data_IF_757787060740
#
_entry.id   IF_757787060740
#
_cell.length_a   1.000
_cell.length_b   1.000
_cell.length_c   1.000
_cell.angle_alpha   90.00
_cell.angle_beta   90.00
_cell.angle_gamma   90.00
#
_symmetry.space_group_name_H-M   'P 1'
#
loop_
_entity.id
_entity.type
_entity.pdbx_description
1 polymer ?
#
# COMPACT_ATOMS: atom_id res chain seq x y z
N UNK A 1 -56.41 17.67 34.37
CA UNK A 1 -55.22 18.75 33.32
C UNK A 1 -54.78 17.27 32.81
N UNK A 2 -54.47 17.62 31.73
CA UNK A 2 -53.89 16.23 30.83
C UNK A 2 -52.35 16.78 30.23
N UNK A 3 -51.61 16.27 31.51
CA UNK A 3 -50.30 16.51 30.91
C UNK A 3 -49.45 15.52 30.18
N UNK A 4 -49.35 16.34 29.01
CA UNK A 4 -49.05 15.35 27.79
C UNK A 4 -47.59 15.39 28.14
N UNK A 5 -46.87 14.10 28.56
CA UNK A 5 -45.13 13.65 28.60
C UNK A 5 -44.94 14.14 26.95
N UNK A 6 -44.36 14.96 26.73
CA UNK A 6 -43.23 15.46 25.55
C UNK A 6 -42.03 13.92 25.45
N UNK A 7 -41.96 12.67 25.01
CA UNK A 7 -41.09 12.38 24.90
C UNK A 7 -39.55 12.84 23.99
N UNK A 8 -39.13 13.58 24.51
CA UNK A 8 -37.66 13.76 23.50
C UNK A 8 -36.91 12.64 23.10
N UNK A 9 -37.39 12.21 22.13
CA UNK A 9 -36.36 10.84 21.50
C UNK A 9 -35.34 11.57 21.25
N UNK A 10 -33.72 11.87 21.81
CA UNK A 10 -32.50 11.59 21.36
C UNK A 10 -32.27 10.88 20.92
N UNK A 11 -32.67 10.80 19.27
CA UNK A 11 -31.50 9.88 18.75
C UNK A 11 -29.87 9.83 18.88
N UNK A 12 -29.62 9.16 20.03
CA UNK A 12 -28.16 8.69 20.01
C UNK A 12 -27.57 7.89 18.93
N UNK A 13 -27.22 8.83 17.58
CA UNK A 13 -26.58 8.05 16.23
C UNK A 13 -25.60 7.87 17.18
N UNK A 14 -24.94 6.76 17.50
CA UNK A 14 -23.55 6.41 17.59
C UNK A 14 -22.51 6.66 16.33
N UNK A 15 -22.62 7.83 16.04
CA UNK A 15 -21.19 7.59 15.10
C UNK A 15 -20.26 6.70 15.58
N UNK A 16 -20.33 5.77 14.73
CA UNK A 16 -18.72 5.06 14.59
C UNK A 16 -17.51 5.95 14.63
N UNK A 17 -16.51 6.03 15.48
CA UNK A 17 -15.46 6.65 15.90
C UNK A 17 -14.98 6.78 13.80
N UNK A 18 -15.21 7.67 12.93
CA UNK A 18 -14.91 7.52 11.93
C UNK A 18 -13.20 7.88 11.45
N UNK A 19 -12.70 6.98 11.13
CA UNK A 19 -10.75 7.35 10.93
C UNK A 19 -10.90 7.84 9.75
N UNK A 20 -9.96 8.87 10.30
CA UNK A 20 -9.34 10.17 9.72
C UNK A 20 -8.03 10.10 9.39
N UNK A 21 -8.11 10.76 7.74
CA UNK A 21 -6.49 10.68 7.18
C UNK A 21 -6.28 11.76 6.67
N UNK A 22 -5.11 12.09 6.15
CA UNK A 22 -5.07 13.34 6.00
C UNK A 22 -5.14 12.96 4.43
N UNK A 23 -4.63 13.52 3.29
CA UNK A 23 -4.65 13.95 1.53
C UNK A 23 -3.68 14.87 0.95
N UNK A 24 -2.76 13.88 0.17
CA UNK A 24 -1.59 14.77 -1.17
C UNK A 24 -2.42 14.46 -1.80
N UNK A 25 -1.55 15.60 -3.32
CA UNK A 25 -1.55 15.20 -4.63
C UNK A 25 -0.24 15.18 -4.99
N UNK A 26 -0.13 13.92 -5.90
CA UNK A 26 1.07 13.90 -6.85
C UNK A 26 0.89 13.12 -8.69
N UNK A 27 1.37 13.29 -8.82
CA UNK A 27 1.71 12.79 -10.05
C UNK A 27 3.97 12.29 -10.59
N UNK A 28 3.53 11.36 -10.64
CA UNK A 28 5.45 10.68 -10.68
C UNK A 28 5.40 10.39 -12.19
N UNK A 29 4.26 9.46 -13.01
CA UNK A 29 4.15 9.06 -14.28
C UNK A 29 4.70 7.65 -14.31
N UNK A 30 4.90 7.04 -13.12
CA UNK A 30 5.12 5.75 -12.44
C UNK A 30 4.37 4.47 -12.80
N UNK A 31 4.75 2.99 -13.14
CA UNK A 31 3.73 2.31 -12.53
C UNK A 31 3.74 1.93 -11.18
N UNK A 32 3.78 2.08 -10.37
CA UNK A 32 3.69 2.25 -8.40
C UNK A 32 3.91 0.72 -8.24
N UNK A 33 3.84 0.79 -7.13
CA UNK A 33 4.30 -0.76 -6.16
C UNK A 33 3.00 -1.88 -5.94
N UNK A 34 1.87 -1.53 -6.97
CA UNK A 34 1.13 -2.56 -7.04
C UNK A 34 1.02 -3.21 -8.93
N UNK A 35 2.01 -2.30 -9.88
CA UNK A 35 2.52 -3.01 -10.83
C UNK A 35 1.14 -2.66 -11.78
N UNK A 36 0.46 -1.53 -11.74
CA UNK A 36 -0.56 -0.96 -12.29
C UNK A 36 -0.15 -0.24 -13.80
N UNK A 37 1.33 -0.53 -14.16
CA UNK A 37 1.79 -0.25 -15.48
C UNK A 37 2.77 -1.09 -16.36
N UNK A 38 3.60 -0.18 -17.22
CA UNK A 38 4.34 -1.13 -17.68
C UNK A 38 6.03 -0.34 -17.63
N UNK A 39 6.94 -1.55 -18.33
CA UNK A 39 8.04 -0.28 -19.05
C UNK A 39 8.32 1.20 -19.20
N UNK A 40 6.69 1.61 -19.89
CA UNK A 40 6.51 2.59 -20.34
C UNK A 40 5.74 3.94 -19.58
N UNK A 41 5.58 3.56 -18.48
CA UNK A 41 4.92 4.23 -17.08
C UNK A 41 3.72 3.82 -16.68
N UNK A 42 2.72 4.35 -15.95
CA UNK A 42 1.32 3.82 -15.42
C UNK A 42 0.74 3.37 -16.69
N UNK A 43 -0.60 2.50 -16.43
CA UNK A 43 -1.82 2.49 -17.19
C UNK A 43 -2.55 3.82 -17.04
N UNK A 44 -3.06 4.36 -18.19
CA UNK A 44 -3.84 5.35 -18.66
C UNK A 44 -5.19 5.60 -17.26
N UNK A 45 -5.79 4.55 -17.16
CA UNK A 45 -7.18 4.62 -16.10
C UNK A 45 -6.02 5.17 -14.47
N UNK A 46 -4.60 5.37 -14.44
CA UNK A 46 -4.50 5.61 -13.29
C UNK A 46 -4.54 6.98 -12.65
N UNK A 47 -4.85 7.78 -13.53
CA UNK A 47 -5.11 9.43 -13.60
C UNK A 47 -6.28 9.52 -12.95
N UNK A 48 -7.09 8.72 -13.01
CA UNK A 48 -8.36 8.44 -13.31
C UNK A 48 -9.62 7.27 -13.58
N UNK A 49 -10.04 6.49 -12.98
CA UNK A 49 -10.69 5.41 -13.29
C UNK A 49 -11.97 5.73 -13.85
N UNK A 50 -12.82 6.41 -13.65
CA UNK A 50 -13.90 7.11 -13.73
C UNK A 50 -14.38 8.59 -13.14
N UNK A 51 -15.39 9.12 -13.30
CA UNK A 51 -15.65 10.50 -12.42
C UNK A 51 -15.93 9.77 -11.44
N UNK A 52 -15.61 10.78 -10.23
CA UNK A 52 -15.18 9.85 -8.51
C UNK A 52 -15.13 8.80 -7.98
N UNK A 53 -13.76 8.59 -9.22
CA UNK A 53 -12.75 7.19 -9.11
C UNK A 53 -11.93 7.06 -8.82
N UNK A 54 -10.89 7.49 -8.15
CA UNK A 54 -9.22 7.82 -8.63
C UNK A 54 -8.22 6.62 -8.16
N UNK A 55 -6.72 6.67 -8.37
CA UNK A 55 -6.43 6.17 -7.47
C UNK A 55 -5.16 6.89 -6.55
N UNK A 56 -4.82 5.97 -5.55
CA UNK A 56 -4.01 6.73 -4.63
C UNK A 56 -2.82 5.63 -4.49
N UNK A 57 -1.67 6.89 -3.75
CA UNK A 57 -0.35 5.99 -2.81
C UNK A 57 -0.79 6.02 -1.65
N UNK A 58 -1.03 4.58 -0.93
CA UNK A 58 -1.53 4.49 0.37
C UNK A 58 -0.38 4.38 1.02
N UNK A 59 -0.21 5.31 2.42
CA UNK A 59 0.63 4.99 3.63
C UNK A 59 1.36 3.81 3.43
N UNK A 60 2.03 3.46 4.61
CA UNK A 60 2.46 1.95 4.73
C UNK A 60 1.50 1.14 5.59
N UNK A 61 0.35 2.26 6.42
CA UNK A 61 -0.69 1.21 6.90
C UNK A 61 -1.99 0.43 5.48
N UNK A 62 -2.08 1.47 4.51
CA UNK A 62 -2.32 1.11 3.88
C UNK A 62 -2.27 0.00 2.45
N UNK A 63 -0.81 0.12 2.40
CA UNK A 63 -0.29 -0.65 1.45
C UNK A 63 -0.06 -1.58 2.00
N UNK A 64 0.32 -1.80 3.37
CA UNK A 64 1.11 -3.26 3.98
C UNK A 64 1.70 -3.17 5.60
N UNK A 65 0.84 -3.55 6.35
CA UNK A 65 1.38 -3.57 7.50
C UNK A 65 2.30 -4.42 7.98
N UNK A 66 3.08 -5.20 7.10
CA UNK A 66 4.08 -6.02 7.74
C UNK A 66 5.23 -5.38 7.11
N UNK A 67 5.20 -4.37 6.09
CA UNK A 67 6.19 -3.67 5.79
C UNK A 67 6.93 -3.94 4.57
N UNK A 68 5.68 -4.43 3.30
CA UNK A 68 6.38 -4.80 2.01
C UNK A 68 6.45 -3.22 1.22
N UNK A 69 7.22 -3.47 -0.04
CA UNK A 69 6.90 -2.24 -0.65
C UNK A 69 6.75 -2.33 -2.00
N UNK A 70 6.22 -3.48 -2.09
CA UNK A 70 5.90 -4.61 -3.64
C UNK A 70 4.93 -5.21 -3.63
N UNK A 71 3.94 -5.30 -3.99
CA UNK A 71 2.42 -6.13 -4.00
C UNK A 71 2.03 -6.24 -2.50
N UNK A 72 2.30 -5.14 -1.73
CA UNK A 72 1.36 -5.43 -0.28
C UNK A 72 0.04 -5.36 -0.64
N UNK A 73 -0.30 -5.88 0.64
CA UNK A 73 -1.49 -6.99 0.71
C UNK A 73 -2.80 -5.93 0.62
N UNK A 74 -2.32 -4.43 0.90
CA UNK A 74 -3.67 -3.12 0.50
C UNK A 74 -3.94 -2.89 -0.96
N UNK A 75 -2.87 -3.58 -1.62
CA UNK A 75 -2.87 -2.88 -3.49
C UNK A 75 -4.59 -3.52 -3.71
N UNK A 76 -5.17 -3.10 -4.39
CA UNK A 76 -6.36 -2.80 -5.30
C UNK A 76 -7.26 -3.34 -4.56
N UNK A 77 -7.32 -2.67 -2.82
CA UNK A 77 -8.57 -2.28 -2.14
C UNK A 77 -8.62 -0.80 -2.20
N UNK A 78 -10.31 -0.72 -1.83
CA UNK A 78 -11.02 1.24 -2.31
C UNK A 78 -11.50 1.37 -0.83
N UNK A 79 -11.24 2.77 -0.99
CA UNK A 79 -11.80 3.54 0.24
C UNK A 79 -12.59 4.28 -0.09
N UNK A 80 -13.89 4.97 0.64
CA UNK A 80 -14.44 6.09 0.22
C UNK A 80 -13.97 7.01 1.11
N UNK A 81 -13.78 8.49 0.39
CA UNK A 81 -13.30 9.10 1.13
C UNK A 81 -13.84 10.52 0.94
N UNK A 82 -14.87 10.71 2.19
CA UNK A 82 -15.21 11.82 2.59
C UNK A 82 -14.59 13.36 3.38
N UNK A 83 -14.74 14.30 2.82
CA UNK A 83 -13.92 15.46 3.08
C UNK A 83 -14.70 16.13 4.20
N UNK A 84 -13.50 16.22 5.46
CA UNK A 84 -14.09 17.23 6.57
C UNK A 84 -14.56 18.36 6.26
N UNK A 85 -14.15 19.27 5.08
CA UNK A 85 -14.26 20.50 4.85
C UNK A 85 -12.85 21.31 5.33
N UNK A 86 -11.67 21.05 6.10
CA UNK A 86 -10.65 21.45 6.36
C UNK A 86 -9.41 20.41 6.13
N UNK A 87 -8.40 21.53 6.01
CA UNK A 87 -6.87 20.86 6.20
C UNK A 87 -6.43 20.35 7.49
N UNK A 88 -5.12 19.81 7.00
CA UNK A 88 -4.33 19.43 8.38
C UNK A 88 -3.68 20.75 9.31
N UNK A 89 -3.76 21.66 8.95
CA UNK A 89 -2.60 23.06 9.50
C UNK A 89 -3.55 24.00 8.51
N UNK A 90 -3.34 25.51 9.12
CA UNK A 90 -3.43 26.59 8.41
C UNK A 90 -2.90 26.93 7.16
N UNK A 91 -2.01 26.32 6.95
CA UNK A 91 -0.87 26.59 5.51
C UNK A 91 -0.32 25.51 4.60
N UNK A 92 -1.30 24.40 4.96
CA UNK A 92 -1.13 23.22 4.10
C UNK A 92 -2.06 22.33 2.90
N UNK A 93 -3.08 23.63 3.00
CA UNK A 93 -3.99 23.24 2.29
C UNK A 93 -5.24 24.21 2.68
N UNK A 94 -6.24 24.93 1.43
CA UNK A 94 -7.48 24.81 1.84
C UNK A 94 -8.45 24.28 2.40
N UNK A 95 -8.15 22.76 2.13
CA UNK A 95 -9.78 22.43 2.58
C UNK A 95 -10.35 22.00 1.33
N UNK A 96 -11.35 21.53 2.07
CA UNK A 96 -12.34 21.20 0.09
C UNK A 96 -13.87 21.28 0.80
N UNK A 97 -15.06 20.51 0.18
CA UNK A 97 -16.28 20.96 0.67
C UNK A 97 -16.44 20.02 1.31
N UNK A 98 -17.23 20.09 3.01
CA UNK A 98 -17.77 19.39 3.36
C UNK A 98 -18.52 18.29 2.81
N UNK A 99 -18.28 16.73 3.24
CA UNK A 99 -19.24 16.11 2.80
C UNK A 99 -19.22 15.79 1.58
N UNK A 100 -18.18 16.34 0.45
CA UNK A 100 -18.35 15.73 -0.84
C UNK A 100 -17.53 14.80 -0.59
N UNK A 101 -17.69 14.04 -1.61
CA UNK A 101 -16.99 12.11 -1.24
C UNK A 101 -16.22 11.82 -2.83
N UNK A 102 -15.12 11.01 -3.08
CA UNK A 102 -14.88 10.38 -3.51
C UNK A 102 -14.21 9.24 -3.16
N UNK A 103 -14.06 7.82 -3.93
CA UNK A 103 -13.74 6.35 -3.56
C UNK A 103 -11.85 6.28 -4.22
N UNK A 104 -11.02 6.15 -3.72
CA UNK A 104 -9.82 5.72 -4.03
C UNK A 104 -9.54 4.23 -4.39
N UNK A 105 -8.63 3.82 -5.08
CA UNK A 105 -8.22 2.51 -4.97
C UNK A 105 -6.44 2.62 -4.63
N UNK A 106 -5.89 2.02 -3.96
CA UNK A 106 -4.48 1.95 -3.50
C UNK A 106 -3.92 1.11 -4.72
N UNK A 107 -3.13 1.76 -5.76
CA UNK A 107 -2.34 1.28 -6.44
C UNK A 107 -0.87 1.51 -6.63
N UNK A 108 -0.25 2.38 -5.16
CA UNK A 108 1.29 2.37 -5.16
C UNK A 108 1.44 3.04 -3.53
N UNK A 109 2.74 2.96 -2.83
CA UNK A 109 3.02 2.98 -2.16
C UNK A 109 3.35 4.71 -1.76
N UNK A 110 2.85 5.35 -0.75
CA UNK A 110 3.83 6.34 -0.24
C UNK A 110 4.53 6.09 0.89
N UNK A 111 6.11 5.90 0.77
CA UNK A 111 6.49 5.47 1.81
C UNK A 111 7.03 6.45 2.44
N UNK A 112 7.05 5.92 3.86
CA UNK A 112 7.66 7.02 4.91
C UNK A 112 9.26 7.39 4.82
N UNK A 113 10.10 7.11 4.24
CA UNK A 113 11.50 7.65 3.73
C UNK A 113 11.27 8.97 2.99
N UNK A 114 11.51 9.67 2.85
CA UNK A 114 11.33 11.18 2.34
C UNK A 114 10.15 11.35 2.15
N UNK A 115 8.94 10.92 2.78
CA UNK A 115 7.52 11.78 2.86
C UNK A 115 7.17 11.90 4.93
N UNK A 116 7.77 11.84 5.18
CA UNK A 116 7.49 11.67 7.01
C UNK A 116 6.90 13.14 6.87
N UNK A 117 6.90 14.18 6.45
CA UNK A 117 5.60 15.29 6.71
C UNK A 117 4.52 14.93 6.56
N UNK A 118 4.14 13.83 5.54
CA UNK A 118 2.59 12.65 5.58
C UNK A 118 2.21 11.19 5.33
N UNK A 119 3.61 10.83 5.81
CA UNK A 119 3.05 9.44 5.08
C UNK A 119 3.65 8.77 6.53
N UNK A 120 2.94 8.60 8.04
CA UNK A 120 3.56 7.72 8.84
C UNK A 120 4.19 6.52 8.45
N UNK A 121 5.06 5.96 9.62
CA UNK A 121 4.62 4.12 9.81
C UNK A 121 3.46 3.72 10.31
N UNK A 122 3.39 2.50 10.13
CA UNK A 122 2.59 1.61 10.93
C UNK A 122 2.70 2.09 12.44
N UNK A 123 1.54 2.31 12.86
CA UNK A 123 1.38 2.65 14.52
C UNK A 123 1.55 4.04 14.97
N UNK A 124 2.11 4.94 13.92
CA UNK A 124 2.52 6.00 14.38
C UNK A 124 2.28 6.63 13.74
N UNK A 125 2.19 8.18 14.18
CA UNK A 125 1.26 9.47 13.38
C UNK A 125 2.70 10.53 11.97
N UNK A 126 1.62 10.99 11.40
CA UNK A 126 2.56 11.85 10.91
C UNK A 126 2.66 13.45 11.32
N UNK A 127 3.32 14.58 11.15
CA UNK A 127 3.68 15.53 11.50
C UNK A 127 1.99 16.46 12.01
N UNK A 128 1.38 15.93 11.51
CA UNK A 128 -0.27 16.63 11.74
C UNK A 128 -0.84 15.69 12.86
N UNK A 129 -0.80 14.63 13.55
CA UNK A 129 -0.69 13.90 14.18
C UNK A 129 -1.99 12.55 13.53
N UNK A 130 -2.02 12.56 12.12
CA UNK A 130 -3.16 10.79 11.97
C UNK A 130 -1.87 10.31 11.55
N UNK A 131 -2.68 9.01 11.75
CA UNK A 131 -2.14 7.96 11.91
C UNK A 131 -2.35 7.02 9.93
N UNK A 132 -2.69 8.08 9.52
CA UNK A 132 -3.26 7.68 7.80
C UNK A 132 -3.09 8.49 6.87
N UNK A 133 -2.65 8.26 5.70
CA UNK A 133 -2.54 9.26 4.54
C UNK A 133 -2.93 8.52 3.30
N UNK A 134 -3.26 9.37 2.38
CA UNK A 134 -3.48 9.01 0.78
C UNK A 134 -2.84 10.15 -0.07
N UNK A 135 -2.39 9.71 -0.79
CA UNK A 135 -1.44 10.74 -1.52
C UNK A 135 -2.08 10.02 -3.05
N UNK A 136 -3.27 11.76 -3.64
CA UNK A 136 -4.14 11.12 -4.55
C UNK A 136 -3.37 11.31 -5.85
N UNK A 137 -3.28 10.24 -6.93
CA UNK A 137 -2.47 10.34 -7.96
C UNK A 137 -3.32 10.77 -9.10
N UNK A 138 -2.93 12.42 -9.28
CA UNK A 138 -3.71 13.13 -10.06
C UNK A 138 -2.79 14.41 -10.33
N UNK A 139 -3.11 14.94 -11.77
CA UNK A 139 -2.39 16.17 -12.55
C UNK A 139 -2.62 17.71 -11.63
N UNK A 140 -4.30 17.40 -11.25
CA UNK A 140 -4.80 18.87 -10.92
C UNK A 140 -5.48 18.17 -9.60
N UNK A 141 -6.31 19.17 -8.81
CA UNK A 141 -7.18 19.20 -7.39
C UNK A 141 -8.08 18.29 -7.79
N UNK A 142 -8.78 17.62 -6.94
CA UNK A 142 -9.32 16.50 -7.05
C UNK A 142 -10.80 16.98 -6.82
N UNK A 143 -10.87 17.23 -5.08
CA UNK A 143 -11.87 17.53 -4.51
C UNK A 143 -11.70 18.30 -3.74
N UNK A 144 -10.84 19.28 -3.17
CA UNK A 144 -9.86 19.93 -2.85
C UNK A 144 -8.62 20.21 -2.71
N UNK A 145 -7.84 20.67 -2.07
CA UNK A 145 -6.46 21.04 -1.36
C UNK A 145 -6.34 20.92 -0.16
N UNK A 146 -5.41 19.59 -0.19
CA UNK A 146 -5.24 18.57 0.95
C UNK A 146 -5.84 18.69 2.25
N UNK A 147 -7.20 18.03 1.71
CA UNK A 147 -8.61 17.43 2.09
C UNK A 147 -8.24 16.74 3.54
N UNK A 148 -8.42 16.74 5.03
CA UNK A 148 -9.08 15.89 5.77
C UNK A 148 -9.75 15.14 5.55
N UNK A 149 -9.46 13.82 5.30
CA UNK A 149 -11.30 12.95 5.22
C UNK A 149 -11.74 11.87 6.46
N UNK A 150 -12.75 11.96 6.62
CA UNK A 150 -12.91 10.38 6.94
C UNK A 150 -13.40 9.34 6.10
N UNK A 151 -12.66 8.33 6.32
CA UNK A 151 -12.46 7.45 5.54
C UNK A 151 -13.12 6.09 5.57
N UNK A 152 -13.75 5.01 4.65
CA UNK A 152 -13.82 3.73 5.29
C UNK A 152 -14.05 2.91 4.04
N UNK A 153 -13.65 1.35 4.07
CA UNK A 153 -13.09 0.75 3.20
C UNK A 153 -14.41 0.31 2.42
N UNK A 154 -13.94 0.62 0.99
CA UNK A 154 -15.62 -0.05 0.21
C UNK A 154 -15.56 -1.17 -0.65
N UNK A 155 -16.13 -1.62 -0.99
CA UNK A 155 -15.72 -2.24 -2.68
C UNK A 155 -15.81 -1.55 -3.50
N UNK A 156 -14.08 -2.21 -4.85
CA UNK A 156 -13.91 -1.34 -5.37
C UNK A 156 -15.33 -1.27 -6.59
N UNK A 157 -15.85 0.07 -7.17
CA UNK A 157 -16.57 -0.21 -8.18
C UNK A 157 -16.20 -1.09 -9.66
N UNK A 158 -16.63 -0.65 -10.19
CA UNK A 158 -16.88 -1.99 -11.18
C UNK A 158 -15.53 -1.73 -12.40
N UNK A 159 -15.19 -0.92 -13.00
CA UNK A 159 -14.03 -0.40 -13.72
C UNK A 159 -13.24 -0.22 -12.96
N UNK A 160 -12.98 0.10 -11.79
CA UNK A 160 -11.65 -0.75 -10.99
C UNK A 160 -11.23 -1.48 -10.43
N UNK A 161 -12.32 -2.61 -10.32
CA UNK A 161 -12.21 -4.08 -10.57
C UNK A 161 -11.62 -5.09 -11.46
N UNK A 162 -12.22 -3.85 -13.06
CA UNK A 162 -11.71 -4.51 -13.65
C UNK A 162 -10.00 -4.02 -14.26
N UNK A 163 -9.77 -2.93 -14.08
CA UNK A 163 -8.43 -1.92 -14.06
C UNK A 163 -7.58 -2.85 -13.28
N UNK A 164 -7.73 -3.26 -11.96
CA UNK A 164 -7.07 -3.89 -11.05
C UNK A 164 -6.60 -5.09 -11.49
N UNK A 165 -7.63 -5.71 -12.70
CA UNK A 165 -6.81 -7.37 -13.09
C UNK A 165 -6.07 -7.16 -13.90
N UNK A 166 -5.70 -5.71 -14.75
CA UNK A 166 -4.03 -5.82 -15.22
C UNK A 166 -3.04 -5.24 -14.62
N UNK A 167 -3.34 -5.36 -13.48
CA UNK A 167 -1.79 -5.14 -12.76
C UNK A 167 -1.14 -6.58 -12.60
N UNK A 168 0.27 -6.05 -12.37
CA UNK A 168 0.94 -7.37 -12.00
C UNK A 168 0.70 -7.95 -10.30
N UNK A 169 -0.03 -7.42 -9.53
CA UNK A 169 -0.01 -8.00 -8.61
C UNK A 169 -1.31 -8.43 -8.03
N UNK A 170 -1.94 -8.30 -9.35
CA UNK A 170 -3.14 -8.47 -8.79
C UNK A 170 -3.16 -10.37 -9.00
N UNK A 171 -3.90 -11.09 -7.61
CA UNK A 171 -4.02 -12.49 -7.81
C UNK A 171 -2.62 -12.84 -6.56
N UNK A 172 -1.63 -12.15 -6.36
CA UNK A 172 -0.22 -12.12 -6.12
C UNK A 172 -0.07 -11.25 -4.95
N UNK A 173 -0.90 -10.71 -4.20
CA UNK A 173 -0.38 -9.94 -3.25
C UNK A 173 -0.40 -10.53 -1.54
N UNK A 174 0.59 -10.07 -0.53
CA UNK A 174 0.84 -10.25 0.38
C UNK A 174 -0.42 -10.75 1.27
N UNK A 175 -0.01 -11.48 2.18
CA UNK A 175 -1.61 -12.18 3.09
C UNK A 175 -0.96 -11.24 4.31
N UNK A 176 -1.82 -10.13 4.21
CA UNK A 176 -1.76 -9.46 6.08
C UNK A 176 -3.21 -8.65 6.04
N UNK A 177 -3.45 -8.30 7.18
CA UNK A 177 -4.75 -7.88 7.21
C UNK A 177 -4.90 -5.82 7.57
N UNK A 178 -4.27 -6.09 6.41
CA UNK A 178 -4.11 -4.43 5.69
C UNK A 178 -5.29 -3.89 5.32
N UNK A 179 -6.05 -2.83 6.04
CA UNK A 179 -5.32 -2.27 7.02
C UNK A 179 -5.54 -2.71 8.30
N UNK A 180 -4.66 -2.49 9.15
CA UNK A 180 -4.54 -3.03 10.63
C UNK A 180 -5.98 -2.02 11.26
N UNK A 181 -6.86 -2.79 12.05
CA UNK A 181 -7.93 -2.26 13.01
C UNK A 181 -9.07 -1.45 12.53
N UNK A 182 -9.36 -1.57 11.28
CA UNK A 182 -10.40 -1.15 10.83
C UNK A 182 -11.45 -2.46 10.33
N UNK A 183 -12.54 -2.51 11.82
CA UNK A 183 -13.48 -3.25 12.09
C UNK A 183 -14.84 -3.07 10.83
N UNK A 184 -15.23 -3.52 9.87
CA UNK A 184 -15.72 -2.86 8.99
C UNK A 184 -16.91 -4.38 9.27
N UNK A 185 -17.89 -4.16 9.83
CA UNK A 185 -19.31 -5.05 10.02
C UNK A 185 -20.02 -5.77 9.64
N UNK A 186 -19.49 -6.88 9.25
CA UNK A 186 -20.42 -8.40 8.36
C UNK A 186 -19.50 -7.89 6.97
N UNK A 187 -19.72 -9.21 6.52
CA UNK A 187 -20.02 -10.79 6.48
C UNK A 187 -19.24 -11.67 5.80
N UNK A 188 -18.78 -12.33 6.61
CA UNK A 188 -18.17 -14.40 6.42
C UNK A 188 -18.53 -13.94 4.75
N UNK A 189 -16.89 -14.52 3.56
CA UNK A 189 -16.83 -15.33 2.73
C UNK A 189 -15.52 -16.18 3.14
N UNK A 190 -16.14 -17.19 3.84
CA UNK A 190 -15.35 -18.95 3.31
C UNK A 190 -15.44 -19.16 1.83
N UNK A 191 -14.45 -19.55 1.01
CA UNK A 191 -14.23 -20.57 -0.08
C UNK A 191 -13.04 -21.20 -0.04
N UNK A 192 -12.68 -22.25 0.56
CA UNK A 192 -12.69 -23.32 0.13
C UNK A 192 -12.90 -23.84 -1.51
N UNK A 193 -11.66 -23.91 -1.94
CA UNK A 193 -11.69 -24.77 -3.49
C UNK A 193 -10.43 -25.69 -3.13
N UNK A 194 -10.48 -27.04 -2.96
CA UNK A 194 -9.70 -28.21 -2.78
C UNK A 194 -8.97 -28.46 -4.26
N UNK A 195 -8.31 -29.22 -4.19
CA UNK A 195 -7.90 -30.04 -5.60
C UNK A 195 -7.23 -29.72 -6.66
N UNK A 196 -6.26 -30.11 -7.64
CA UNK A 196 -5.41 -31.48 -7.59
C UNK A 196 -4.75 -31.00 -8.38
N UNK A 197 -3.09 -32.28 -7.71
CA UNK A 197 -2.01 -32.61 -8.60
C UNK A 197 -1.89 -32.70 -9.79
N UNK A 198 -1.15 -32.68 -10.98
CA UNK A 198 -0.78 -33.15 -11.67
C UNK A 198 1.07 -32.76 -12.05
N UNK A 199 2.13 -34.16 -12.10
CA UNK A 199 3.11 -34.23 -12.44
C UNK A 199 3.41 -34.23 -13.81
N UNK A 200 4.68 -33.19 -14.50
CA UNK A 200 4.68 -33.80 -15.71
C UNK A 200 6.85 -33.12 -15.58
N UNK A 201 7.42 -34.38 -15.91
CA UNK A 201 8.62 -34.71 -16.31
C UNK A 201 9.31 -33.92 -17.25
N UNK A 202 10.35 -33.90 -17.57
CA UNK A 202 11.27 -33.70 -18.65
C UNK A 202 10.93 -32.68 -19.67
N UNK A 203 11.92 -31.72 -20.51
CA UNK A 203 12.93 -31.82 -20.98
C UNK A 203 13.89 -30.80 -20.85
N UNK A 204 15.40 -30.57 -20.92
CA UNK A 204 16.32 -29.80 -20.81
C UNK A 204 16.65 -29.64 -22.24
N UNK A 205 16.98 -28.13 -22.80
CA UNK A 205 17.33 -27.55 -23.79
C UNK A 205 18.80 -26.80 -23.13
N UNK A 206 19.76 -27.47 -23.82
CA UNK A 206 21.13 -27.33 -23.85
C UNK A 206 21.46 -25.44 -24.12
N UNK A 207 21.39 -24.37 -23.73
CA UNK A 207 22.38 -23.31 -24.15
C UNK A 207 23.22 -22.96 -23.45
N UNK A 208 24.05 -22.82 -24.35
CA UNK A 208 25.57 -22.06 -23.94
C UNK A 208 26.22 -20.96 -23.22
N UNK A 209 26.33 -21.24 -22.03
CA UNK A 209 26.64 -19.92 -21.52
C UNK A 209 27.80 -19.56 -21.18
N UNK A 210 28.67 -18.66 -21.60
CA UNK A 210 30.07 -18.00 -21.50
C UNK A 210 30.41 -17.94 -20.13
N UNK A 211 31.14 -18.60 -20.43
CA UNK A 211 31.94 -18.55 -18.52
C UNK A 211 32.99 -17.17 -18.36
N UNK A 212 32.42 -16.39 -17.69
CA UNK A 212 32.48 -14.85 -17.17
C UNK A 212 33.26 -14.89 -16.04
N UNK A 213 34.49 -15.25 -16.14
CA UNK A 213 35.66 -15.25 -15.16
C UNK A 213 35.19 -13.96 -13.59
N UNK A 214 34.60 -14.35 -13.27
CA UNK A 214 34.03 -13.32 -11.66
C UNK A 214 35.81 -13.82 -10.98
N UNK A 215 36.76 -12.60 -11.07
CA UNK A 215 37.74 -12.63 -9.78
C UNK A 215 37.05 -12.91 -8.47
N UNK A 216 37.68 -13.61 -7.89
CA UNK A 216 37.78 -13.99 -6.44
C UNK A 216 38.64 -12.96 -5.83
N UNK A 217 38.03 -11.73 -5.72
CA UNK A 217 38.76 -11.08 -4.67
C UNK A 217 38.31 -11.45 -3.05
N UNK A 218 39.09 -12.66 -2.27
CA UNK A 218 39.02 -12.47 -0.37
C UNK A 218 39.06 -11.43 0.22
N UNK A 219 37.83 -10.87 0.16
CA UNK A 219 37.36 -10.25 1.53
C UNK A 219 37.60 -11.04 3.03
N UNK A 220 39.35 -10.71 3.22
CA UNK A 220 39.28 -11.82 4.83
C UNK A 220 38.23 -11.13 6.26
N UNK A 221 36.88 -10.41 5.64
CA UNK A 221 36.09 -9.64 6.86
C UNK A 221 35.20 -11.33 6.96
N UNK A 222 34.36 -10.94 8.36
CA UNK A 222 33.35 -11.31 8.78
C UNK A 222 32.61 -10.54 8.47
N UNK A 223 30.95 -10.59 8.20
CA UNK A 223 30.18 -9.15 8.18
C UNK A 223 29.84 -9.42 9.62
N UNK A 224 28.94 -8.24 10.19
CA UNK A 224 28.10 -8.13 11.25
C UNK A 224 26.80 -8.97 10.94
N UNK A 225 25.95 -8.91 11.95
CA UNK A 225 24.97 -9.82 12.46
C UNK A 225 23.73 -8.64 11.37
N UNK A 226 22.86 -8.86 10.89
CA UNK A 226 22.28 -8.18 10.21
C UNK A 226 22.95 -7.31 8.84
N UNK A 227 24.07 -8.12 8.48
CA UNK A 227 24.42 -6.83 7.61
C UNK A 227 24.29 -7.85 6.13
N UNK A 228 24.45 -7.74 4.90
CA UNK A 228 24.77 -7.74 3.61
C UNK A 228 26.20 -8.91 3.74
N UNK A 229 25.92 -10.26 3.58
CA UNK A 229 26.51 -11.28 2.90
C UNK A 229 26.40 -11.87 1.75
N UNK A 230 25.66 -11.63 0.60
CA UNK A 230 25.44 -12.04 -0.31
C UNK A 230 24.49 -11.41 -1.40
N UNK A 231 24.03 -11.96 -2.46
CA UNK A 231 23.31 -11.55 -3.59
C UNK A 231 24.22 -11.25 -4.66
N UNK A 232 23.46 -11.55 -5.89
CA UNK A 232 24.41 -11.10 -7.17
C UNK A 232 24.70 -9.51 -7.01
N UNK A 233 26.01 -9.40 -8.17
CA UNK A 233 26.88 -8.15 -7.47
C UNK A 233 27.23 -7.84 -6.54
N UNK A 234 27.06 -8.63 -5.28
CA UNK A 234 27.99 -8.25 -4.01
C UNK A 234 29.40 -8.59 -3.88
N UNK A 235 30.40 -7.65 -3.63
CA UNK A 235 31.76 -8.22 -3.50
C UNK A 235 31.93 -8.17 -2.13
N UNK A 236 31.59 -7.85 -0.95
CA UNK A 236 31.51 -7.62 0.34
C UNK A 236 31.96 -9.20 1.05
N UNK A 237 32.32 -9.43 2.50
CA UNK A 237 32.25 -10.38 3.10
C UNK A 237 30.82 -10.98 2.96
N UNK A 238 31.04 -12.64 2.76
CA UNK A 238 30.05 -13.14 2.68
C UNK A 238 30.19 -14.51 4.12
N UNK A 239 31.06 -14.48 5.02
CA UNK A 239 31.04 -14.83 6.58
C UNK A 239 30.71 -14.08 7.45
N UNK A 240 29.60 -14.81 7.72
CA UNK A 240 28.62 -14.06 9.00
C UNK A 240 29.23 -14.43 10.40
N UNK A 241 29.00 -12.87 11.40
CA UNK A 241 29.38 -13.09 12.86
C UNK A 241 29.45 -14.18 13.43
N UNK A 242 29.96 -15.24 14.01
CA UNK A 242 29.61 -16.13 14.83
C UNK A 242 28.32 -16.54 15.29
N UNK A 243 27.64 -17.27 15.29
CA UNK A 243 26.36 -17.21 15.37
C UNK A 243 25.21 -16.95 14.82
N UNK A 244 25.53 -16.08 13.85
CA UNK A 244 24.65 -15.75 12.37
C UNK A 244 25.08 -16.69 11.13
N UNK A 245 24.18 -17.08 10.40
CA UNK A 245 24.29 -17.60 9.24
C UNK A 245 23.68 -16.89 8.05
N UNK A 246 24.62 -17.08 6.85
CA UNK A 246 24.08 -16.37 5.48
C UNK A 246 22.91 -16.33 5.33
N UNK A 247 21.60 -15.77 5.38
CA UNK A 247 20.22 -16.20 4.46
C UNK A 247 19.92 -15.13 3.18
N UNK A 248 19.69 -16.25 2.15
CA UNK A 248 19.36 -15.43 1.12
C UNK A 248 18.28 -14.92 1.29
N UNK A 249 17.61 -13.62 1.28
CA UNK A 249 16.53 -12.73 1.16
C UNK A 249 15.90 -12.66 -0.26
N UNK A 250 16.85 -12.79 -1.39
CA UNK A 250 16.32 -12.18 -2.27
C UNK A 250 17.46 -12.44 -3.44
N UNK A 251 17.65 -12.79 -4.76
CA UNK A 251 18.69 -12.89 -5.96
C UNK A 251 19.79 -11.98 -5.62
N UNK A 252 19.27 -10.85 -5.03
CA UNK A 252 20.35 -9.87 -5.09
C UNK A 252 20.82 -9.45 -4.10
N UNK A 253 20.07 -10.11 -2.42
CA UNK A 253 20.60 -9.82 -1.19
C UNK A 253 20.52 -10.69 0.14
N UNK A 254 21.72 -11.46 0.84
CA UNK A 254 21.17 -12.28 1.48
C UNK A 254 22.04 -11.61 2.52
N UNK A 255 21.39 -12.15 3.98
CA UNK A 255 21.57 -11.57 5.04
C UNK A 255 22.08 -12.35 6.37
N UNK A 256 23.11 -11.54 7.30
CA UNK A 256 23.82 -12.22 8.27
C UNK A 256 22.57 -12.61 9.61
N UNK A 257 21.60 -13.56 9.82
CA UNK A 257 21.11 -13.75 10.49
C UNK A 257 21.28 -15.02 11.55
#
# INVERSE_FOLDING_TARGET
>A
MKSKLLFLIFDLLASAAAYKATTTRYYDGQEGACGCGSSSGLFSWQVGITSGVYTAAGSQAFFDTAGASWCGAGCGKCYNLTSTGESACSSCGTGGVAGESIIVMITNLCPYNGNQQWCPSVGSTNQYGYSYHFDIMAQTEVFGDNVVVDFEPVACPGQATTDWQSCVCYGQTETDTTPVGITSGGSDFSSSSSSSSSSTKTQSTATTLVSVTTTTATSTGTQTIYGQCGGSGWTGPTACASGSTCKEQNQWYSQCL
#
